data_IF_098796953709
#
_entry.id   IF_098796953709
#
_cell.length_a   1.000
_cell.length_b   1.000
_cell.length_c   1.000
_cell.angle_alpha   90.00
_cell.angle_beta   90.00
_cell.angle_gamma   90.00
#
_symmetry.space_group_name_H-M   'P 1'
#
loop_
_entity.id
_entity.type
_entity.pdbx_description
1 polymer ?
#
# COMPACT_ATOMS: atom_id res chain seq x y z
N UNK A 1 23.25 -2.39 11.03
CA UNK A 1 24.02 -3.03 10.35
C UNK A 1 22.84 -3.57 9.35
N UNK A 2 21.80 -4.42 9.66
CA UNK A 2 21.11 -5.10 8.95
C UNK A 2 19.81 -4.17 8.19
N UNK A 3 19.21 -3.34 8.95
CA UNK A 3 18.21 -2.40 8.57
C UNK A 3 18.73 -1.51 7.77
N UNK A 4 20.07 -0.56 7.75
CA UNK A 4 20.76 0.47 7.50
C UNK A 4 21.16 -0.16 5.42
N UNK A 5 21.19 -1.16 5.36
CA UNK A 5 21.75 -2.16 4.13
C UNK A 5 20.30 -2.45 3.62
N UNK A 6 19.42 -2.89 4.24
CA UNK A 6 18.11 -2.81 3.18
C UNK A 6 17.67 -1.43 3.17
N UNK A 7 17.68 -0.52 4.00
CA UNK A 7 17.65 0.83 3.57
C UNK A 7 18.20 1.26 2.18
N UNK A 8 19.68 1.22 2.20
CA UNK A 8 20.52 1.55 1.35
C UNK A 8 20.14 0.49 0.01
N UNK A 9 19.69 -0.73 -0.19
CA UNK A 9 19.36 -1.41 -1.28
C UNK A 9 18.06 -0.83 -1.65
N UNK A 10 16.54 -0.39 -0.88
CA UNK A 10 15.49 -0.15 -1.46
C UNK A 10 15.97 1.28 -1.92
N UNK A 11 16.72 2.14 -1.28
CA UNK A 11 16.61 3.27 -2.09
C UNK A 11 17.41 3.22 -3.64
N UNK A 12 18.38 2.07 -3.72
CA UNK A 12 19.12 2.12 -5.00
C UNK A 12 17.74 1.81 -5.99
N UNK A 13 17.21 0.54 -5.67
CA UNK A 13 15.60 0.24 -6.16
C UNK A 13 14.63 1.28 -6.78
N UNK A 14 14.86 1.94 -5.76
CA UNK A 14 13.52 3.26 -6.05
C UNK A 14 14.29 4.15 -7.18
N UNK A 15 15.64 4.49 -7.12
CA UNK A 15 16.04 5.70 -7.91
C UNK A 15 16.13 4.89 -9.26
N UNK A 16 16.19 3.46 -9.52
CA UNK A 16 16.01 2.37 -10.42
C UNK A 16 14.59 2.66 -11.03
N UNK A 17 13.63 2.82 -10.65
CA UNK A 17 12.18 2.50 -10.88
C UNK A 17 12.31 3.26 -12.54
N UNK A 18 11.54 3.20 -13.48
CA UNK A 18 10.95 3.78 -15.10
C UNK A 18 11.28 5.16 -15.00
N UNK A 19 11.66 5.95 -15.66
CA UNK A 19 11.42 7.75 -15.62
C UNK A 19 9.91 7.65 -15.71
N UNK A 20 9.03 6.83 -16.24
CA UNK A 20 7.71 6.96 -16.54
C UNK A 20 7.04 7.35 -15.02
N UNK A 21 7.57 6.66 -14.11
CA UNK A 21 6.67 7.00 -12.84
C UNK A 21 7.48 7.66 -11.96
N UNK A 22 9.26 8.42 -12.05
CA UNK A 22 9.57 9.57 -11.51
C UNK A 22 8.55 11.01 -11.99
N UNK A 23 8.45 10.80 -13.44
CA UNK A 23 7.40 12.07 -14.41
C UNK A 23 6.22 11.68 -14.02
N UNK A 24 5.83 10.84 -13.21
CA UNK A 24 4.36 11.02 -12.81
C UNK A 24 4.56 11.44 -11.48
N UNK A 25 5.29 11.11 -10.50
CA UNK A 25 5.89 11.58 -9.42
C UNK A 25 5.73 13.42 -8.96
N UNK A 26 6.73 13.63 -10.28
CA UNK A 26 6.65 15.45 -10.71
C UNK A 26 5.02 16.03 -10.90
N UNK A 27 4.73 14.99 -12.16
CA UNK A 27 3.65 15.81 -12.53
C UNK A 27 2.44 15.91 -11.44
N UNK A 28 2.14 15.05 -10.25
CA UNK A 28 1.21 14.90 -8.89
C UNK A 28 1.38 15.88 -8.04
N UNK A 29 3.02 16.02 -7.56
CA UNK A 29 3.76 17.58 -7.31
C UNK A 29 3.21 18.65 -7.52
N UNK A 30 3.64 18.51 -8.97
CA UNK A 30 3.09 20.59 -10.00
C UNK A 30 1.53 20.71 -9.67
N UNK A 31 0.91 20.02 -9.72
CA UNK A 31 -0.49 19.91 -9.20
C UNK A 31 -0.88 20.53 -8.08
N UNK A 32 -0.57 19.97 -6.65
CA UNK A 32 -0.01 20.04 -5.62
C UNK A 32 -0.42 19.17 -4.82
N UNK A 33 -0.35 17.44 -5.16
CA UNK A 33 -0.77 16.63 -4.92
C UNK A 33 0.18 15.41 -3.79
N UNK A 34 -0.28 15.04 -2.96
CA UNK A 34 1.04 14.20 -2.70
C UNK A 34 0.64 12.55 -3.31
N UNK A 35 1.90 11.75 -3.63
CA UNK A 35 2.52 10.92 -4.50
C UNK A 35 2.57 9.79 -3.57
N UNK A 36 2.32 8.31 -3.64
CA UNK A 36 3.57 7.48 -2.77
C UNK A 36 3.33 6.23 -3.40
N UNK A 37 4.57 5.48 -3.72
CA UNK A 37 4.65 3.97 -3.98
C UNK A 37 4.26 3.10 -2.76
N UNK A 38 3.47 2.32 -2.11
CA UNK A 38 3.03 1.87 -1.54
C UNK A 38 2.81 0.04 -1.64
N UNK A 39 2.75 -0.48 -0.14
CA UNK A 39 2.21 -2.16 0.11
C UNK A 39 3.60 -3.19 -0.63
N UNK A 40 3.19 -4.12 -1.36
CA UNK A 40 3.81 -5.02 -2.42
C UNK A 40 4.84 -4.70 -2.94
N UNK A 41 5.11 -3.51 -3.52
CA UNK A 41 6.31 -3.12 -4.56
C UNK A 41 7.40 -2.53 -3.37
N UNK A 42 6.89 -1.68 -2.69
CA UNK A 42 7.81 -1.25 -1.34
C UNK A 42 8.22 -2.90 -0.53
N UNK A 43 7.44 -3.57 0.12
CA UNK A 43 8.50 -4.44 0.78
C UNK A 43 9.42 -5.30 -0.06
N UNK A 44 8.80 -5.47 -1.60
CA UNK A 44 9.82 -6.38 -2.54
C UNK A 44 11.30 -5.32 -3.05
N UNK A 45 10.94 -4.42 -2.81
CA UNK A 45 12.03 -3.52 -2.50
C UNK A 45 13.19 -3.65 -2.11
N UNK A 46 12.90 -3.65 -0.55
CA UNK A 46 13.45 -3.62 0.40
C UNK A 46 14.17 -5.49 0.71
N UNK A 47 13.63 -5.84 0.00
CA UNK A 47 13.66 -7.34 0.07
C UNK A 47 15.01 -7.74 -1.63
N UNK A 48 15.32 -6.63 -1.73
CA UNK A 48 16.25 -6.92 -3.00
C UNK A 48 15.07 -7.67 -4.41
N UNK A 49 14.03 -7.99 -4.49
CA UNK A 49 13.34 -8.08 -5.58
C UNK A 49 12.34 -6.65 -6.37
N UNK A 50 12.16 -6.85 -7.40
CA UNK A 50 11.58 -6.12 -8.23
C UNK A 50 10.21 -6.70 -8.24
N UNK A 51 9.03 -5.85 -8.61
CA UNK A 51 7.63 -6.01 -8.67
C UNK A 51 7.25 -4.78 -10.46
N UNK A 52 6.16 -5.77 -10.48
CA UNK A 52 5.72 -5.33 -12.14
C UNK A 52 4.46 -4.79 -11.85
N UNK A 53 3.92 -4.95 -10.95
CA UNK A 53 2.59 -4.05 -10.52
C UNK A 53 2.93 -3.22 -9.41
N UNK A 54 2.82 -1.73 -9.87
CA UNK A 54 3.20 -0.94 -9.09
C UNK A 54 1.82 0.03 -8.41
N UNK A 55 1.65 0.04 -7.03
CA UNK A 55 0.64 0.41 -6.57
C UNK A 55 1.14 1.72 -5.58
N UNK A 56 -0.29 2.98 -6.52
CA UNK A 56 0.03 4.37 -5.70
C UNK A 56 -1.38 4.72 -4.91
N UNK A 57 -0.69 5.20 -3.94
CA UNK A 57 -1.62 6.27 -3.26
C UNK A 57 -1.48 7.64 -3.37
N UNK A 58 -2.48 8.40 -3.15
CA UNK A 58 -2.52 9.76 -3.41
C UNK A 58 -3.41 10.94 -2.57
N UNK A 59 -3.02 11.88 -2.44
CA UNK A 59 -4.29 13.05 -1.68
C UNK A 59 -5.35 13.45 -2.97
N UNK A 60 -4.90 13.54 -3.86
CA UNK A 60 -5.55 14.21 -5.04
C UNK A 60 -6.71 13.01 -5.06
N UNK A 61 -8.43 13.99 -5.31
CA UNK A 61 -9.31 12.82 -5.98
C UNK A 61 -9.65 12.17 -6.98
N UNK A 62 -10.16 11.53 -7.19
CA UNK A 62 -10.26 10.90 -8.42
C UNK A 62 -10.36 11.07 -9.37
N UNK A 63 -11.26 12.69 -9.88
CA UNK A 63 -11.12 13.71 -10.92
C UNK A 63 -9.55 14.08 -11.12
N UNK A 64 -9.51 14.75 -10.22
CA UNK A 64 -7.51 15.47 -10.16
C UNK A 64 -6.81 14.38 -10.57
N UNK A 65 -6.90 12.79 -10.39
CA UNK A 65 -6.17 12.09 -10.65
C UNK A 65 -6.18 11.58 -12.03
N UNK A 66 -7.61 11.53 -12.50
CA UNK A 66 -7.86 11.41 -14.03
C UNK A 66 -6.99 12.26 -14.84
N UNK A 67 -7.75 13.69 -14.42
CA UNK A 67 -6.49 14.50 -15.14
C UNK A 67 -4.77 14.47 -15.43
N UNK A 68 -4.49 14.25 -14.18
CA UNK A 68 -2.95 13.57 -14.29
C UNK A 68 -3.22 12.63 -15.02
N UNK A 69 -3.36 11.73 -15.15
CA UNK A 69 -3.10 10.56 -15.71
C UNK A 69 -3.15 10.79 -17.16
N UNK A 70 -4.31 11.56 -17.67
CA UNK A 70 -4.54 11.62 -19.06
C UNK A 70 -3.41 12.65 -19.51
N UNK A 71 -2.36 13.70 -18.95
CA UNK A 71 -1.36 14.15 -19.33
C UNK A 71 -0.30 12.83 -19.50
N UNK A 72 -0.19 12.17 -18.11
CA UNK A 72 0.87 11.13 -17.96
C UNK A 72 1.11 9.90 -18.98
N UNK A 73 0.01 9.84 -19.36
CA UNK A 73 -0.27 8.83 -20.66
C UNK A 73 -0.14 9.22 -21.83
N UNK A 74 -0.13 9.75 -22.03
CA UNK A 74 -0.47 10.46 -23.58
C UNK A 74 -1.25 10.42 -24.53
N UNK A 75 -0.99 9.49 -24.99
CA UNK A 75 -1.90 8.50 -26.09
C UNK A 75 -2.61 6.67 -25.33
N UNK A 76 -1.94 6.79 -23.67
CA UNK A 76 -1.84 5.88 -23.07
C UNK A 76 -3.44 5.24 -22.92
N UNK A 77 -4.13 4.34 -22.63
CA UNK A 77 -4.88 3.90 -21.64
C UNK A 77 -5.25 4.44 -20.53
N UNK A 78 -6.28 4.72 -19.86
CA UNK A 78 -6.76 4.74 -18.93
C UNK A 78 -7.89 3.68 -18.36
N UNK A 79 -8.01 3.95 -17.25
CA UNK A 79 -8.96 2.62 -17.20
C UNK A 79 -9.60 2.99 -15.54
N UNK A 80 -10.95 2.79 -15.46
CA UNK A 80 -11.73 2.94 -14.00
C UNK A 80 -11.91 1.61 -13.34
N UNK A 81 -10.99 1.41 -12.12
CA UNK A 81 -10.65 0.12 -11.40
C UNK A 81 -12.27 0.35 -10.41
N UNK A 82 -13.06 1.19 -10.16
CA UNK A 82 -14.10 1.35 -9.71
C UNK A 82 -13.66 2.72 -8.90
N UNK A 83 -14.55 3.76 -9.96
CA UNK A 83 -14.53 5.45 -9.34
C UNK A 83 -14.77 5.38 -7.90
N UNK A 84 -16.02 4.82 -7.45
CA UNK A 84 -16.42 4.45 -5.99
C UNK A 84 -15.66 4.05 -5.10
N UNK A 85 -14.77 3.54 -5.59
CA UNK A 85 -13.66 2.58 -4.70
C UNK A 85 -12.40 4.08 -4.61
N UNK A 86 -12.37 4.86 -5.80
CA UNK A 86 -11.27 5.25 -5.73
C UNK A 86 -9.93 5.65 -6.65
N UNK A 87 -9.87 4.38 -7.45
CA UNK A 87 -8.88 3.63 -8.11
C UNK A 87 -8.81 4.06 -9.66
N UNK A 88 -7.64 4.43 -9.54
CA UNK A 88 -7.62 4.97 -11.33
C UNK A 88 -6.50 4.08 -11.93
N UNK A 89 -6.34 4.03 -13.47
CA UNK A 89 -5.18 2.92 -13.42
C UNK A 89 -5.00 3.66 -14.60
N UNK A 90 -3.54 3.38 -15.32
CA UNK A 90 -3.37 4.23 -16.74
C UNK A 90 -1.55 3.23 -17.21
N UNK A 91 -1.58 3.59 -18.45
CA UNK A 91 -0.38 2.96 -18.54
C UNK A 91 0.44 3.91 -19.85
N UNK A 92 1.67 3.95 -19.73
CA UNK A 92 2.69 4.63 -20.70
C UNK A 92 3.61 3.65 -20.56
N UNK A 93 4.15 3.65 -21.95
CA UNK A 93 5.09 3.31 -22.70
C UNK A 93 5.24 1.87 -22.26
N UNK A 94 4.00 1.22 -21.68
CA UNK A 94 4.66 -0.24 -21.03
C UNK A 94 4.59 -0.38 -19.74
N UNK A 95 4.84 1.05 -18.72
CA UNK A 95 4.59 0.83 -17.31
C UNK A 95 3.11 1.01 -16.91
N UNK A 96 2.51 0.28 -16.39
CA UNK A 96 1.42 0.52 -15.32
C UNK A 96 1.27 0.50 -14.14
N UNK A 97 0.50 1.85 -14.00
CA UNK A 97 0.00 2.21 -12.81
C UNK A 97 -0.83 1.76 -11.95
N UNK A 98 -1.40 1.61 -11.21
CA UNK A 98 -2.60 2.21 -10.23
C UNK A 98 -2.62 3.06 -9.03
N UNK A 99 -3.53 3.84 -9.11
CA UNK A 99 -3.63 4.77 -8.06
C UNK A 99 -4.55 4.78 -7.45
N UNK A 100 -5.03 5.26 -5.84
CA UNK A 100 -6.00 5.32 -5.23
C UNK A 100 -5.73 6.09 -4.19
N UNK A 101 -7.07 6.98 -4.01
CA UNK A 101 -6.76 8.39 -3.31
C UNK A 101 -6.98 8.11 -2.36
N UNK A 102 -5.90 8.15 -0.66
CA UNK A 102 -6.27 8.01 0.41
C UNK A 102 -7.26 7.43 1.17
N UNK A 103 -7.40 6.40 1.60
CA UNK A 103 -8.94 6.20 2.39
C UNK A 103 -8.54 6.04 3.60
N UNK A 104 -9.81 6.58 4.04
CA UNK A 104 -9.95 5.76 5.71
C UNK A 104 -11.39 4.91 5.59
N UNK A 105 -11.56 3.91 6.49
CA UNK A 105 -12.30 2.62 6.37
C UNK A 105 -12.91 3.22 7.39
N UNK A 106 -14.05 3.50 7.83
CA UNK A 106 -15.69 3.37 8.43
C UNK A 106 -16.44 1.81 7.93
N UNK A 107 -16.25 1.14 9.51
CA UNK A 107 -17.23 0.05 9.04
C UNK A 107 -18.96 -0.08 9.66
N UNK A 108 -19.25 -0.56 8.95
CA UNK A 108 -21.05 -0.68 9.20
C UNK A 108 -21.04 -2.27 9.62
N UNK A 109 -20.94 -2.42 11.36
CA UNK A 109 -21.23 -3.67 11.26
C UNK A 109 -21.89 -4.70 10.90
N UNK A 110 -23.03 -4.15 10.47
CA UNK A 110 -24.21 -4.73 9.60
C UNK A 110 -24.25 -5.08 8.28
N UNK A 111 -23.37 -4.37 7.21
CA UNK A 111 -23.07 -4.32 5.99
C UNK A 111 -21.36 -5.14 5.63
N UNK A 112 -21.16 -5.75 4.52
CA UNK A 112 -20.06 -6.37 4.11
C UNK A 112 -19.75 -5.60 3.21
N UNK A 113 -20.08 -4.66 3.15
CA UNK A 113 -19.90 -3.57 1.96
C UNK A 113 -18.99 -2.29 2.71
N UNK A 114 -17.26 -1.64 2.93
CA UNK A 114 -17.40 -1.02 3.54
C UNK A 114 -17.61 0.26 2.71
N UNK A 115 -17.84 1.29 3.73
CA UNK A 115 -18.45 2.66 3.01
C UNK A 115 -16.40 3.41 3.03
N UNK A 116 -16.08 3.57 1.24
CA UNK A 116 -15.27 4.33 1.11
C UNK A 116 -15.07 5.82 1.67
N UNK A 117 -14.37 5.95 2.67
CA UNK A 117 -14.48 7.61 2.98
C UNK A 117 -12.73 7.95 2.71
N UNK A 118 -12.84 8.99 1.76
CA UNK A 118 -11.28 9.13 1.43
C UNK A 118 -10.47 10.20 2.76
N UNK A 119 -10.05 9.60 2.81
CA UNK A 119 -8.66 10.24 3.85
C UNK A 119 -7.85 11.51 3.27
N UNK A 120 -6.99 12.06 4.24
CA UNK A 120 -6.35 12.95 4.09
C UNK A 120 -4.59 13.04 4.42
N UNK A 121 -4.25 11.75 4.71
CA UNK A 121 -3.04 11.65 5.41
C UNK A 121 -2.65 10.27 4.78
N UNK A 122 -1.29 10.19 4.40
CA UNK A 122 -0.14 9.15 3.79
C UNK A 122 -0.12 7.99 5.05
N UNK A 123 -0.56 8.49 6.26
CA UNK A 123 -0.37 7.39 7.52
C UNK A 123 -1.62 7.19 7.51
N UNK A 124 -2.79 8.17 7.86
CA UNK A 124 -4.09 7.53 7.54
C UNK A 124 -4.79 6.20 6.49
N UNK A 125 -3.58 6.37 5.77
CA UNK A 125 -4.18 4.86 4.32
C UNK A 125 -3.26 4.04 4.55
N UNK A 126 -2.06 4.21 5.32
CA UNK A 126 -1.13 3.06 5.32
C UNK A 126 -1.62 2.42 6.86
N UNK A 127 -2.38 2.47 7.91
CA UNK A 127 -2.95 2.72 8.94
C UNK A 127 -3.68 1.37 8.78
N UNK A 128 -4.52 1.74 7.59
CA UNK A 128 -6.00 0.70 7.15
C UNK A 128 -5.22 -0.73 6.62
N UNK A 129 -3.90 -0.81 6.13
CA UNK A 129 -3.28 -1.99 5.80
C UNK A 129 -3.72 -3.09 6.54
N UNK A 130 -2.90 -4.52 5.91
CA UNK A 130 -3.84 -5.42 6.59
C UNK A 130 -2.33 -5.98 7.87
N UNK A 131 -0.92 -5.39 7.11
CA UNK A 131 0.77 -6.11 8.08
C UNK A 131 1.52 -4.71 7.70
N UNK A 132 2.47 -4.49 8.62
CA UNK A 132 2.91 -3.38 8.89
C UNK A 132 4.20 -3.28 8.03
N UNK A 133 4.32 -4.90 7.54
CA UNK A 133 5.60 -5.15 6.00
C UNK A 133 4.72 -4.66 4.49
N UNK A 134 3.50 -4.44 4.48
CA UNK A 134 3.09 -3.66 3.83
C UNK A 134 2.11 -2.45 3.81
N UNK A 135 2.41 -1.86 4.93
CA UNK A 135 2.33 -0.39 5.65
C UNK A 135 3.13 0.66 5.37
N UNK A 136 4.18 0.38 4.28
CA UNK A 136 5.27 1.07 3.98
C UNK A 136 5.23 1.74 2.90
N UNK A 137 5.96 3.63 2.75
CA UNK A 137 5.51 3.88 1.29
C UNK A 137 6.78 4.46 1.14
N UNK A 138 7.22 5.20 -0.20
CA UNK A 138 7.77 5.96 -0.96
C UNK A 138 7.69 6.80 -1.55
N UNK A 139 7.58 8.21 -0.77
CA UNK A 139 7.01 9.64 -1.44
C UNK A 139 7.58 9.54 -2.93
N UNK A 140 6.80 10.12 -4.24
CA UNK A 140 7.75 10.47 -5.25
C UNK A 140 7.07 12.23 -5.43
N UNK A 141 7.99 12.80 -6.01
CA UNK A 141 9.30 12.28 -6.47
C UNK A 141 10.40 12.50 -5.40
N UNK A 142 10.26 12.86 -4.23
CA UNK A 142 11.54 12.66 -3.18
C UNK A 142 11.99 11.35 -3.03
N UNK A 143 11.66 10.49 -3.16
CA UNK A 143 11.84 8.75 -3.02
C UNK A 143 12.45 8.93 -1.42
N UNK A 144 11.36 9.67 -0.68
CA UNK A 144 11.47 9.14 0.85
C UNK A 144 10.76 8.51 1.11
N UNK A 145 11.44 7.07 2.59
CA UNK A 145 11.05 6.07 2.92
C UNK A 145 9.75 6.19 3.88
N UNK A 146 8.61 6.15 4.15
CA UNK A 146 7.99 6.58 5.33
C UNK A 146 7.66 5.17 5.80
N UNK A 147 7.73 4.95 6.62
CA UNK A 147 7.33 3.83 7.75
C UNK A 147 7.17 4.20 9.19
N UNK A 148 5.30 4.43 9.52
CA UNK A 148 5.14 4.72 10.37
C UNK A 148 4.92 3.47 11.45
N UNK A 149 4.61 2.28 10.70
CA UNK A 149 4.38 1.31 11.86
C UNK A 149 5.65 0.11 11.96
N UNK A 150 6.54 1.02 11.67
CA UNK A 150 7.62 -0.35 12.11
C UNK A 150 7.83 -1.48 11.07
N UNK A 151 7.57 -1.55 9.71
CA UNK A 151 7.04 -2.60 8.91
C UNK A 151 8.68 -2.92 8.42
N UNK A 152 9.79 -2.12 8.09
CA UNK A 152 10.96 -2.55 7.80
C UNK A 152 11.87 -3.34 9.39
N UNK A 153 11.40 -2.80 10.40
CA UNK A 153 12.12 -3.74 11.40
C UNK A 153 11.39 -5.29 11.16
N UNK A 154 9.96 -5.03 10.91
CA UNK A 154 9.32 -6.70 11.51
C UNK A 154 9.91 -7.34 9.83
N UNK A 155 9.92 -6.55 8.97
CA UNK A 155 10.13 -7.37 7.63
C UNK A 155 11.77 -7.94 7.94
N UNK A 156 12.82 -7.10 8.45
CA UNK A 156 13.94 -7.56 8.53
C UNK A 156 13.98 -8.68 9.96
N UNK A 157 13.09 -8.33 10.46
CA UNK A 157 12.89 -9.88 11.68
C UNK A 157 12.11 -10.75 11.10
N UNK A 158 11.57 -11.03 10.09
CA UNK A 158 10.51 -11.64 9.56
C UNK A 158 8.94 -12.48 10.47
N UNK A 159 9.09 -10.98 11.02
CA UNK A 159 7.54 -11.02 11.38
C UNK A 159 6.52 -10.49 11.30
N UNK A 160 5.05 -11.05 10.92
CA UNK A 160 4.11 -10.42 10.65
C UNK A 160 3.04 -9.80 11.95
N UNK A 161 2.61 -8.65 11.62
CA UNK A 161 2.12 -7.70 12.89
C UNK A 161 0.99 -6.46 12.45
N UNK A 162 0.16 -6.35 12.35
CA UNK A 162 -0.93 -5.52 11.88
C UNK A 162 -0.24 -4.01 12.30
N UNK A 163 -0.66 -3.03 11.50
CA UNK A 163 -0.06 -1.17 11.95
C UNK A 163 -0.73 -1.05 13.38
N UNK A 164 -2.24 -1.24 13.39
CA UNK A 164 -3.13 -0.91 14.37
C UNK A 164 -3.27 -2.20 15.73
N UNK A 165 -3.73 -1.96 16.66
CA UNK A 165 -4.98 -2.92 17.19
C UNK A 165 -4.99 -4.52 16.30
N UNK A 166 -4.74 -5.52 16.52
CA UNK A 166 -5.19 -7.16 15.72
C UNK A 166 -6.28 -7.24 15.87
N UNK A 167 -7.04 -6.90 16.79
CA UNK A 167 -8.35 -6.70 16.77
C UNK A 167 -9.18 -6.11 16.41
N UNK A 168 -8.95 -4.81 16.19
CA UNK A 168 -9.75 -3.66 15.23
C UNK A 168 -9.58 -4.43 13.48
N UNK A 169 -8.25 -4.72 13.24
CA UNK A 169 -7.88 -4.59 12.16
C UNK A 169 -8.62 -6.25 11.42
N UNK A 170 -8.36 -6.87 12.28
CA UNK A 170 -9.30 -7.90 12.25
C UNK A 170 -11.05 -8.09 11.90
N UNK A 171 -11.00 -7.36 12.98
CA UNK A 171 -12.93 -6.52 13.00
C UNK A 171 -13.16 -5.98 11.65
N UNK A 172 -12.28 -5.33 11.22
CA UNK A 172 -12.72 -4.44 10.30
C UNK A 172 -12.54 -5.04 8.93
N UNK A 173 -12.05 -6.45 8.45
CA UNK A 173 -11.77 -6.78 7.90
C UNK A 173 -10.80 -8.58 7.76
N UNK A 174 -11.67 -9.51 8.39
CA UNK A 174 -11.54 -10.72 8.96
C UNK A 174 -10.74 -11.41 7.42
N UNK A 175 -10.89 -11.35 6.39
CA UNK A 175 -9.88 -11.79 5.40
C UNK A 175 -8.63 -11.87 5.42
N UNK A 176 -8.16 -10.72 6.33
CA UNK A 176 -6.86 -10.25 6.69
C UNK A 176 -6.45 -10.99 7.58
N UNK A 177 -7.24 -12.22 8.13
CA UNK A 177 -6.74 -13.49 8.62
C UNK A 177 -6.38 -14.58 8.01
N UNK A 178 -7.24 -14.26 7.14
CA UNK A 178 -6.74 -15.55 5.70
C UNK A 178 -5.43 -15.19 5.10
N UNK A 179 -5.01 -13.94 4.82
CA UNK A 179 -3.75 -13.41 4.56
C UNK A 179 -2.53 -13.59 5.05
N UNK A 180 -2.91 -13.55 6.34
CA UNK A 180 -2.03 -13.75 7.52
C UNK A 180 -1.20 -15.47 7.50
N UNK A 181 -1.92 -16.19 7.38
CA UNK A 181 -1.51 -17.88 6.73
C UNK A 181 -0.92 -17.83 5.19
N UNK A 182 -1.56 -16.98 4.27
CA UNK A 182 -0.71 -17.16 3.40
C UNK A 182 0.74 -16.79 3.43
N UNK A 183 0.71 -15.29 3.88
CA UNK A 183 2.03 -14.66 4.14
C UNK A 183 3.10 -15.37 4.79
N UNK A 184 2.56 -16.17 6.10
CA UNK A 184 3.61 -17.35 6.47
C UNK A 184 3.71 -18.10 5.51
N UNK A 185 3.16 -19.07 4.95
CA UNK A 185 3.55 -20.12 3.63
C UNK A 185 4.34 -19.50 3.18
N UNK A 186 4.41 -18.57 2.10
CA UNK A 186 4.96 -17.94 1.32
C UNK A 186 6.25 -17.17 1.36
N UNK A 187 6.25 -16.48 2.80
CA UNK A 187 7.35 -15.90 2.43
C UNK A 187 8.01 -15.74 4.22
N UNK A 188 8.01 -17.62 5.00
CA UNK A 188 8.64 -17.93 5.97
C UNK A 188 7.70 -16.72 7.38
N UNK A 189 7.29 -16.12 6.98
CA UNK A 189 7.35 -15.23 8.52
C UNK A 189 6.55 -15.15 9.61
N UNK A 190 7.10 -15.26 10.74
CA UNK A 190 6.03 -16.19 12.28
C UNK A 190 4.94 -14.44 12.70
N UNK A 191 4.03 -15.10 12.49
CA UNK A 191 3.21 -14.29 13.52
C UNK A 191 3.28 -13.52 14.57
N UNK A 192 3.21 -12.48 14.81
CA UNK A 192 3.53 -11.48 16.39
C UNK A 192 2.22 -12.23 17.61
N UNK A 193 2.80 -12.79 18.53
CA UNK A 193 2.00 -13.22 19.67
C UNK A 193 0.47 -12.66 19.87
N UNK A 194 0.19 -11.28 20.09
CA UNK A 194 -0.73 -10.40 19.74
C UNK A 194 -1.54 -10.21 18.54
N UNK A 195 -1.09 -10.77 17.34
CA UNK A 195 -1.48 -10.88 16.13
C UNK A 195 -2.31 -12.59 15.77
N UNK A 196 -1.51 -13.21 16.52
CA UNK A 196 -1.95 -15.21 16.56
C UNK A 196 -3.20 -15.39 17.22
N UNK A 197 -3.26 -14.38 19.02
CA UNK A 197 -4.00 -14.46 19.63
C UNK A 197 -5.63 -14.17 19.22
N UNK A 198 -5.37 -12.67 18.33
CA UNK A 198 -6.35 -12.30 17.79
C UNK A 198 -7.00 -12.88 16.44
N UNK A 199 -6.30 -13.61 16.08
CA UNK A 199 -6.73 -14.65 14.84
C UNK A 199 -7.52 -16.16 15.34
N UNK A 200 -6.70 -16.37 16.26
CA UNK A 200 -7.39 -17.39 17.43
C UNK A 200 -8.87 -17.13 17.43
N UNK A 201 -8.67 -15.93 18.55
CA UNK A 201 -10.45 -15.62 19.15
C UNK A 201 -11.26 -15.17 17.94
N UNK A 202 -10.88 -14.48 16.90
CA UNK A 202 -11.96 -14.11 15.74
C UNK A 202 -12.12 -15.00 14.53
N UNK A 203 -11.36 -16.20 14.53
CA UNK A 203 -11.39 -17.05 13.36
C UNK A 203 -13.33 -17.32 13.15
N UNK A 204 -13.92 -17.29 13.72
CA UNK A 204 -15.34 -17.47 13.37
C UNK A 204 -15.73 -16.30 12.88
N UNK A 205 -15.23 -15.28 12.68
CA UNK A 205 -15.38 -14.50 11.90
C UNK A 205 -15.12 -14.12 9.96
N UNK A 206 -14.33 -15.34 9.84
CA UNK A 206 -13.85 -15.84 8.23
C UNK A 206 -15.32 -16.21 7.74
N UNK A 207 -16.65 -16.98 8.51
CA UNK A 207 -17.43 -17.45 7.97
C UNK A 207 -18.68 -16.79 7.35
N UNK A 208 -18.17 -15.44 7.31
CA UNK A 208 -19.63 -14.50 7.09
C UNK A 208 -19.63 -13.87 5.87
#
# INVERSE_FOLDING_TARGET
ARLDTARTRATSMFRALPEEIHALGRLFEAAGHELALVGGPVRDAVLGRSSADLDFTTSARPDDTEAILRTWTRDGAIWDMGRDFGTLGGVRDGVKVEITTYRTESYDPTSRKPQVEYGDTLEGDLSRRDFTVNAMAVRLPSLELVDPFGGLADLANTVLRTPVAPAQSFSDDPLRMMRAVRFVAQLGFRIEDATADAIEQLAERITI
#
